data_IF_451537770379
#
_entry.id   IF_451537770379
#
_cell.length_a   1.000
_cell.length_b   1.000
_cell.length_c   1.000
_cell.angle_alpha   90.00
_cell.angle_beta   90.00
_cell.angle_gamma   90.00
#
_symmetry.space_group_name_H-M   'P 1'
#
loop_
_entity.id
_entity.type
_entity.pdbx_description
1 polymer ?
#
# COMPACT_ATOMS: atom_id res chain seq x y z
N UNK A 1 20.00 -1.31 33.36
CA UNK A 1 19.66 -1.38 32.36
C UNK A 1 19.63 -0.05 31.04
N UNK A 2 19.86 -0.55 29.87
CA UNK A 2 20.42 0.30 29.01
C UNK A 2 19.04 1.32 29.03
N UNK A 3 19.26 2.84 28.89
CA UNK A 3 18.44 3.65 28.31
C UNK A 3 18.17 3.34 26.96
N UNK A 4 16.37 3.42 26.17
CA UNK A 4 16.08 3.09 24.98
C UNK A 4 15.62 4.20 24.87
N UNK A 5 15.90 5.16 25.31
CA UNK A 5 14.97 6.87 24.82
C UNK A 5 15.46 6.69 23.26
N UNK A 6 14.21 7.18 22.39
CA UNK A 6 14.41 7.46 20.82
C UNK A 6 15.57 7.85 20.50
N UNK A 7 16.47 8.05 19.71
CA UNK A 7 18.08 8.56 19.42
C UNK A 7 18.92 8.39 20.07
N UNK A 8 18.82 7.55 21.14
CA UNK A 8 19.57 6.97 21.94
C UNK A 8 20.88 6.19 21.28
N UNK A 9 20.39 5.01 20.63
CA UNK A 9 20.63 4.02 19.91
C UNK A 9 20.69 4.21 18.31
N UNK A 10 21.73 4.12 17.60
CA UNK A 10 21.37 3.81 16.22
C UNK A 10 21.52 2.60 16.11
N UNK A 11 20.31 2.51 14.52
CA UNK A 11 20.38 0.76 14.19
C UNK A 11 21.13 1.00 12.55
N UNK A 12 22.11 0.30 13.33
CA UNK A 12 22.91 0.08 11.91
C UNK A 12 22.79 -1.06 11.03
N UNK A 13 21.99 -1.63 11.77
CA UNK A 13 21.78 -2.96 10.74
C UNK A 13 20.34 -2.65 9.72
N UNK A 14 20.03 -1.54 10.50
CA UNK A 14 18.10 -0.98 9.49
C UNK A 14 17.01 -1.93 9.97
N UNK A 15 17.02 -2.39 10.39
CA UNK A 15 15.70 -3.41 11.04
C UNK A 15 14.71 -2.56 10.78
N UNK A 16 13.97 -1.74 10.57
CA UNK A 16 13.07 -0.97 10.34
C UNK A 16 12.56 -1.16 8.82
N UNK A 17 13.71 -0.88 8.12
CA UNK A 17 13.65 -0.42 6.80
C UNK A 17 13.73 -2.39 6.23
N UNK A 18 14.07 -3.45 6.80
CA UNK A 18 13.80 -4.53 6.22
C UNK A 18 12.27 -5.33 7.07
N UNK A 19 11.93 -4.73 8.20
CA UNK A 19 11.31 -5.07 8.22
C UNK A 19 9.71 -4.35 7.14
N UNK A 20 10.20 -3.14 7.44
CA UNK A 20 8.81 -2.54 5.94
C UNK A 20 9.29 -3.49 4.87
N UNK A 21 10.42 -3.89 4.13
CA UNK A 21 10.36 -4.07 2.98
C UNK A 21 9.75 -6.04 3.00
N UNK A 22 10.01 -6.63 3.96
CA UNK A 22 9.41 -8.02 4.01
C UNK A 22 7.67 -7.68 4.05
N UNK A 23 7.16 -6.44 5.13
CA UNK A 23 5.41 -6.72 5.06
C UNK A 23 5.30 -5.93 3.91
N UNK A 24 5.86 -5.58 3.44
CA UNK A 24 5.61 -4.59 1.65
C UNK A 24 5.61 -6.30 0.35
N UNK A 25 6.32 -7.35 0.85
CA UNK A 25 6.44 -8.63 -0.05
C UNK A 25 5.33 -9.28 0.70
N UNK A 26 4.81 -8.91 1.69
CA UNK A 26 3.42 -9.86 2.17
C UNK A 26 2.60 -9.53 1.28
N UNK A 27 2.37 -7.80 1.02
CA UNK A 27 1.52 -6.90 0.32
C UNK A 27 1.56 -7.55 -0.78
N UNK A 28 2.55 -7.65 -1.76
CA UNK A 28 2.42 -7.90 -3.59
C UNK A 28 2.78 -9.15 -3.36
N UNK A 29 3.04 -10.47 -2.49
CA UNK A 29 2.36 -11.39 -2.50
C UNK A 29 0.66 -11.71 -2.47
N UNK A 30 0.14 -11.40 -1.24
CA UNK A 30 -1.44 -11.35 -1.20
C UNK A 30 -2.00 -10.74 -2.54
N UNK A 31 -1.57 -9.22 -3.13
CA UNK A 31 -1.89 -9.30 -4.22
C UNK A 31 -1.66 -9.96 -5.49
N UNK A 32 -0.90 -10.64 -5.69
CA UNK A 32 -0.40 -11.85 -6.64
C UNK A 32 -1.25 -12.33 -6.77
N UNK A 33 -1.18 -13.01 -5.80
CA UNK A 33 -2.48 -14.49 -5.42
C UNK A 33 -3.48 -14.18 -6.08
N UNK A 34 -4.29 -13.22 -5.42
CA UNK A 34 -5.44 -12.69 -5.75
C UNK A 34 -6.11 -12.33 -7.23
N UNK A 35 -4.85 -11.44 -7.82
CA UNK A 35 -4.92 -11.59 -9.33
C UNK A 35 -5.11 -12.36 -10.14
N UNK A 36 -4.32 -13.23 -9.70
CA UNK A 36 -4.22 -14.77 -10.80
C UNK A 36 -6.24 -15.14 -10.68
N UNK A 37 -6.38 -14.86 -10.01
CA UNK A 37 -8.39 -15.58 -9.34
C UNK A 37 -9.32 -14.76 -10.22
N UNK A 38 -10.27 -15.18 -10.81
CA UNK A 38 -11.36 -14.51 -11.60
C UNK A 38 -11.93 -13.62 -10.62
N UNK A 39 -11.96 -13.86 -9.49
CA UNK A 39 -12.51 -12.91 -8.33
C UNK A 39 -12.22 -13.46 -6.77
N UNK A 40 -12.39 -12.05 -6.22
CA UNK A 40 -12.26 -12.08 -4.79
C UNK A 40 -12.45 -14.10 -3.69
N UNK A 41 -11.81 -14.11 -3.34
CA UNK A 41 -11.73 -15.45 -2.92
C UNK A 41 -12.70 -15.32 -1.70
N UNK A 42 -13.96 -16.24 -1.33
CA UNK A 42 -14.84 -16.03 -0.33
C UNK A 42 -15.25 -14.84 0.21
N UNK A 43 -15.02 -14.28 1.00
CA UNK A 43 -15.51 -13.15 1.65
C UNK A 43 -14.59 -11.89 1.76
N UNK A 44 -13.13 -12.01 1.11
CA UNK A 44 -12.67 -11.40 1.22
C UNK A 44 -12.38 -10.15 0.59
N UNK A 45 -12.06 -9.16 0.96
CA UNK A 45 -11.70 -7.66 0.12
C UNK A 45 -10.64 -6.96 0.59
N UNK A 46 -10.08 -6.25 -0.42
CA UNK A 46 -8.90 -5.06 0.22
C UNK A 46 -9.91 -3.87 0.05
N UNK A 47 -8.89 -2.72 1.12
CA UNK A 47 -8.59 -1.29 1.35
C UNK A 47 -7.60 -1.19 1.31
N UNK A 48 -6.83 -0.68 -0.47
CA UNK A 48 -5.68 -0.24 0.13
C UNK A 48 -5.92 1.20 -0.04
N UNK A 49 -4.64 1.69 0.77
CA UNK A 49 -4.58 3.15 0.97
C UNK A 49 -3.15 3.26 0.42
N UNK A 50 -3.23 4.59 -0.72
CA UNK A 50 -1.76 5.02 -1.00
C UNK A 50 -2.20 6.18 -1.32
N UNK A 51 -0.77 7.12 -1.63
CA UNK A 51 -0.44 8.18 -1.49
C UNK A 51 -0.78 8.44 -3.01
N UNK A 52 -1.48 9.46 -3.30
CA UNK A 52 -1.60 10.11 -4.81
C UNK A 52 -0.62 10.56 -5.74
N UNK A 53 -0.01 11.32 -4.87
CA UNK A 53 1.49 12.21 -5.71
C UNK A 53 2.58 11.89 -5.13
N UNK A 54 2.52 10.49 -5.14
CA UNK A 54 4.07 9.96 -4.81
C UNK A 54 4.60 9.49 -6.44
N UNK A 55 5.85 9.61 -6.67
CA UNK A 55 6.35 9.24 -7.81
C UNK A 55 5.85 7.52 -8.55
N UNK A 56 5.51 7.44 -9.67
CA UNK A 56 5.04 6.42 -10.10
C UNK A 56 3.19 6.19 -10.31
N UNK A 57 2.70 7.04 -9.53
CA UNK A 57 1.47 7.27 -9.21
C UNK A 57 0.87 7.32 -10.49
N UNK A 58 0.30 6.58 -11.38
CA UNK A 58 -0.25 7.16 -12.75
C UNK A 58 -2.09 6.60 -12.69
N UNK A 59 -2.85 7.81 -12.60
CA UNK A 59 -4.34 8.31 -11.86
C UNK A 59 -4.78 9.34 -13.22
N UNK A 60 -6.16 9.28 -12.92
CA UNK A 60 -6.85 10.31 -13.62
C UNK A 60 -6.53 11.34 -12.46
N UNK A 61 -6.43 12.97 -13.80
CA UNK A 61 -5.31 13.61 -12.59
C UNK A 61 -7.08 14.21 -11.86
N UNK A 62 -7.94 14.16 -12.49
CA UNK A 62 -9.16 14.89 -11.69
C UNK A 62 -9.29 13.85 -10.00
N UNK A 63 -8.92 12.89 -9.87
CA UNK A 63 -8.89 11.81 -8.84
C UNK A 63 -7.74 11.93 -7.60
N UNK A 64 -6.63 13.06 -8.34
CA UNK A 64 -5.58 13.49 -7.84
C UNK A 64 -5.62 14.35 -7.04
N UNK A 65 -6.56 15.54 -7.95
CA UNK A 65 -6.94 16.73 -7.35
C UNK A 65 -8.17 16.13 -6.25
N UNK A 66 -8.87 15.57 -6.48
CA UNK A 66 -10.23 15.17 -5.34
C UNK A 66 -9.70 14.32 -4.49
N UNK A 67 -7.92 13.42 -4.23
CA UNK A 67 -7.33 13.13 -2.93
C UNK A 67 -6.30 13.74 -3.29
N UNK A 68 -5.32 14.76 -2.74
CA UNK A 68 -4.66 14.99 -2.72
C UNK A 68 -3.22 14.56 -2.55
N UNK A 69 -3.55 14.25 -1.15
CA UNK A 69 -2.67 13.18 -0.01
C UNK A 69 -2.59 11.73 -0.49
N UNK A 70 -3.89 11.39 0.17
CA UNK A 70 -4.13 9.99 0.13
C UNK A 70 -5.09 9.50 -0.33
N UNK A 71 -5.88 8.10 -1.33
CA UNK A 71 -6.48 7.54 -1.64
C UNK A 71 -6.86 6.23 -1.02
N UNK A 72 -8.46 5.73 -0.80
CA UNK A 72 -8.38 4.14 -0.41
C UNK A 72 -8.85 3.82 -1.58
N UNK A 73 -9.01 2.56 -2.30
CA UNK A 73 -9.19 2.39 -2.91
C UNK A 73 -9.82 0.57 -2.51
N UNK A 74 -11.13 0.45 -2.49
CA UNK A 74 -11.48 -1.07 -2.70
C UNK A 74 -11.90 -1.64 -3.55
N UNK A 75 -11.03 -3.49 -3.56
CA UNK A 75 -10.85 -4.48 -3.82
C UNK A 75 -11.82 -5.12 -4.35
N UNK A 76 -13.07 -5.75 -4.32
CA UNK A 76 -13.72 -6.64 -4.04
C UNK A 76 -14.58 -7.30 -5.13
N UNK A 77 -15.52 -6.36 -6.18
CA UNK A 77 -16.34 -7.21 -7.02
C UNK A 77 -16.19 -6.69 -7.86
N UNK A 78 -15.78 -5.24 -8.09
CA UNK A 78 -16.35 -5.09 -9.20
C UNK A 78 -14.53 -4.32 -9.98
N UNK A 79 -13.39 -5.17 -10.23
CA UNK A 79 -12.08 -4.45 -10.83
C UNK A 79 -12.48 -5.52 -12.10
N UNK A 80 -11.08 -5.02 -12.98
CA UNK A 80 -10.63 -5.59 -14.12
C UNK A 80 -9.18 -5.43 -14.62
N UNK A 81 -8.71 -5.82 -15.18
CA UNK A 81 -7.35 -6.29 -15.20
C UNK A 81 -6.66 -6.22 -14.14
N UNK A 82 -6.79 -6.48 -13.55
CA UNK A 82 -5.92 -6.42 -12.08
C UNK A 82 -4.17 -7.74 -12.26
N UNK A 83 -3.43 -6.59 -12.07
CA UNK A 83 -1.98 -7.43 -12.75
C UNK A 83 -0.77 -6.73 -11.85
N UNK A 84 -0.44 -7.82 -11.46
CA UNK A 84 0.93 -7.33 -10.25
C UNK A 84 2.25 -7.60 -10.95
N UNK A 85 3.31 -6.11 -10.50
CA UNK A 85 4.48 -6.86 -10.95
C UNK A 85 5.64 -6.64 -9.75
N UNK A 86 6.38 -6.39 -10.18
CA UNK A 86 7.49 -6.52 -8.83
C UNK A 86 7.55 -5.38 -8.24
N UNK A 87 7.55 -3.67 -8.42
CA UNK A 87 7.19 -2.74 -7.95
C UNK A 87 5.83 -2.49 -7.82
N UNK A 88 4.87 -2.55 -8.95
CA UNK A 88 3.47 -2.05 -8.62
C UNK A 88 2.49 -3.23 -8.99
N UNK A 89 1.37 -2.37 -8.96
CA UNK A 89 0.05 -3.21 -9.26
C UNK A 89 -0.69 -2.66 -10.42
N UNK A 90 -1.49 -2.53 -11.77
CA UNK A 90 -2.12 -2.27 -12.00
C UNK A 90 -3.85 -2.56 -11.52
N UNK A 91 -4.78 -1.80 -11.83
CA UNK A 91 -6.21 -2.29 -11.90
C UNK A 91 -7.41 -1.15 -12.55
N UNK A 92 -8.33 -1.75 -13.19
CA UNK A 92 -9.43 -0.47 -13.42
C UNK A 92 -10.03 -0.90 -12.84
N UNK A 93 -11.20 0.30 -12.21
CA UNK A 93 -12.04 0.92 -10.86
C UNK A 93 -13.00 1.58 -11.47
N UNK A 94 -13.72 1.37 -11.21
CA UNK A 94 -15.27 2.34 -11.41
C UNK A 94 -14.99 3.61 -10.38
N UNK A 95 -15.22 4.61 -10.83
CA UNK A 95 -15.70 5.70 -10.07
C UNK A 95 -16.78 6.60 -10.48
N UNK A 96 -17.89 7.08 -9.97
CA UNK A 96 -18.87 7.17 -10.29
C UNK A 96 -19.08 6.92 -11.54
N UNK A 97 -19.14 5.69 -11.58
CA UNK A 97 -19.69 4.39 -12.70
C UNK A 97 -18.70 4.97 -14.40
N UNK A 98 -17.75 5.74 -14.06
CA UNK A 98 -16.63 5.64 -15.05
C UNK A 98 -15.27 4.61 -14.92
N UNK A 99 -15.14 3.42 -15.63
CA UNK A 99 -13.71 2.84 -15.84
C UNK A 99 -12.48 4.24 -15.29
N UNK A 100 -11.93 3.41 -14.76
CA UNK A 100 -10.17 3.89 -14.22
C UNK A 100 -9.49 3.42 -14.24
N UNK A 101 -8.19 3.57 -15.34
CA UNK A 101 -7.17 2.62 -15.11
C UNK A 101 -5.92 3.46 -14.01
N UNK A 102 -5.55 2.66 -12.98
CA UNK A 102 -4.57 2.75 -11.95
C UNK A 102 -3.15 2.21 -12.05
N UNK A 103 -1.90 2.98 -11.89
CA UNK A 103 -1.15 2.13 -11.73
C UNK A 103 -0.38 2.74 -10.40
N UNK A 104 0.28 1.78 -9.67
CA UNK A 104 0.21 1.83 -7.40
C UNK A 104 1.42 1.38 -7.23
N UNK A 105 2.69 2.02 -7.16
CA UNK A 105 3.88 1.41 -6.52
C UNK A 105 3.37 0.62 -5.66
N UNK A 106 4.24 -0.28 -5.24
CA UNK A 106 4.15 -0.59 -3.97
C UNK A 106 4.37 0.50 -2.57
N UNK A 107 5.56 0.94 -3.35
CA UNK A 107 6.06 1.96 -2.37
C UNK A 107 5.03 3.22 -2.02
N UNK A 108 3.89 3.44 -2.38
CA UNK A 108 2.98 4.54 -2.44
C UNK A 108 2.00 4.09 -1.54
N UNK A 109 2.11 2.82 -1.05
CA UNK A 109 0.91 2.28 0.04
C UNK A 109 1.01 2.27 1.26
N UNK A 110 0.45 3.14 2.18
CA UNK A 110 0.49 3.32 3.35
C UNK A 110 -0.29 2.13 4.11
N UNK A 111 -1.49 1.74 3.43
CA UNK A 111 -2.17 0.78 4.31
C UNK A 111 -2.87 -0.08 3.62
N UNK A 112 -3.20 -1.33 4.06
CA UNK A 112 -3.53 -2.34 3.23
C UNK A 112 -4.34 -2.55 4.55
N UNK A 113 -6.02 -3.63 4.38
CA UNK A 113 -6.77 -4.03 4.76
C UNK A 113 -7.67 -4.97 4.66
N UNK A 114 -7.37 -5.99 5.46
CA UNK A 114 -8.76 -6.94 4.52
C UNK A 114 -9.43 -7.42 5.79
N UNK A 115 -11.08 -6.87 6.08
CA UNK A 115 -11.59 -6.74 6.74
C UNK A 115 -12.08 -8.37 7.15
N UNK A 116 -12.51 -9.12 6.13
CA UNK A 116 -12.91 -10.34 6.47
C UNK A 116 -12.48 -10.83 7.55
N UNK A 117 -11.13 -11.04 7.75
CA UNK A 117 -10.10 -11.69 8.40
C UNK A 117 -9.22 -11.06 9.54
N UNK A 118 -9.99 -9.61 9.56
CA UNK A 118 -9.41 -8.32 10.15
C UNK A 118 -7.44 -8.68 10.40
N UNK A 119 -7.12 -8.34 8.95
CA UNK A 119 -5.74 -8.28 8.52
C UNK A 119 -5.67 -7.21 8.11
N UNK A 120 -4.44 -6.03 8.51
CA UNK A 120 -3.94 -5.31 8.02
C UNK A 120 -2.20 -5.13 8.28
N UNK A 121 -1.50 -3.94 7.34
CA UNK A 121 -0.43 -3.94 7.16
C UNK A 121 -0.52 -2.28 7.11
N UNK A 122 0.38 -1.68 7.71
CA UNK A 122 1.07 -0.40 7.86
C UNK A 122 2.07 -0.23 7.42
N UNK A 123 2.06 1.02 6.65
CA UNK A 123 3.79 1.23 5.77
C UNK A 123 3.68 3.06 6.13
N UNK A 124 5.71 2.71 6.59
CA UNK A 124 5.56 4.21 6.52
C UNK A 124 5.80 4.45 4.59
N UNK A 125 5.18 5.50 4.25
CA UNK A 125 5.17 5.76 2.81
C UNK A 125 5.86 6.68 2.12
N UNK A 126 7.05 7.14 2.80
CA UNK A 126 8.11 8.35 2.45
C UNK A 126 9.26 8.04 2.84
N UNK A 127 10.01 7.40 2.09
CA UNK A 127 11.62 7.11 2.48
C UNK A 127 12.36 8.16 3.27
N UNK A 128 12.34 9.46 3.20
CA UNK A 128 12.63 10.71 3.47
C UNK A 128 12.01 10.49 4.72
N UNK A 129 10.88 9.88 5.29
CA UNK A 129 10.55 10.05 6.40
C UNK A 129 11.26 9.40 7.50
N UNK A 130 11.86 8.59 7.20
CA UNK A 130 12.64 7.58 7.82
C UNK A 130 14.35 7.89 7.79
N UNK A 131 14.30 8.48 7.10
CA UNK A 131 15.76 9.27 6.91
C UNK A 131 15.68 10.22 7.87
N UNK A 132 14.66 11.26 8.23
CA UNK A 132 14.43 12.10 8.95
C UNK A 132 14.30 10.95 10.57
N UNK A 133 13.93 10.10 10.90
CA UNK A 133 14.05 9.56 12.25
C UNK A 133 12.77 10.07 12.77
N UNK A 134 11.54 9.73 11.64
CA UNK A 134 10.62 9.65 12.91
C UNK A 134 9.76 8.55 12.01
N UNK A 135 9.75 7.05 12.62
CA UNK A 135 9.45 6.16 11.75
C UNK A 135 7.63 5.88 12.57
N UNK A 136 6.92 5.54 11.96
CA UNK A 136 5.68 4.85 12.15
C UNK A 136 5.87 4.07 12.59
N UNK A 137 5.93 3.66 13.89
CA UNK A 137 6.01 2.11 14.36
C UNK A 137 3.85 1.27 13.95
N UNK A 138 4.21 0.29 13.41
CA UNK A 138 2.89 -0.19 13.26
C UNK A 138 2.52 -0.30 14.47
N UNK A 139 1.19 -0.47 14.51
CA UNK A 139 -0.12 -0.84 15.87
C UNK A 139 0.49 -2.15 16.13
#
# INVERSE_FOLDING_TARGET
MLDRSPGSATDHINYHALTQAALRGVLRTALKNVSKLERMPGDHHFYVTFRTRMQGVQMADYLKDKFPDEMTIVIQHQYWEFEVSDDHFEIILKFSGVPQHMSIPFAAVSRFFDPSVNFGLQFDSDPSAIAEGVPTVLP
#
